data_IF_412942836437
#
_entry.id   IF_412942836437
#
_cell.length_a   1.000
_cell.length_b   1.000
_cell.length_c   1.000
_cell.angle_alpha   90.00
_cell.angle_beta   90.00
_cell.angle_gamma   90.00
#
_symmetry.space_group_name_H-M   'P 1'
#
loop_
_entity.id
_entity.type
_entity.pdbx_description
1 polymer ?
#
# COMPACT_ATOMS: atom_id res chain seq x y z
N UNK A 1 -17.68 -10.61 -10.95
CA UNK A 1 -16.53 -10.93 -10.71
C UNK A 1 -15.30 -9.98 -12.12
N UNK A 2 -15.13 -9.13 -12.02
CA UNK A 2 -14.08 -8.55 -13.86
C UNK A 2 -12.81 -9.19 -13.45
N UNK A 3 -12.40 -8.98 -14.59
CA UNK A 3 -10.72 -9.48 -15.11
C UNK A 3 -10.12 -8.47 -14.74
N UNK A 4 -8.79 -8.64 -14.55
CA UNK A 4 -7.56 -7.73 -14.46
C UNK A 4 -7.40 -6.42 -15.81
N UNK A 5 -7.68 -7.35 -17.22
CA UNK A 5 -7.80 -6.18 -17.90
C UNK A 5 -8.89 -5.48 -18.28
N UNK A 6 -10.37 -6.25 -17.69
CA UNK A 6 -11.31 -5.54 -18.08
C UNK A 6 -11.61 -3.98 -17.06
N UNK A 7 -10.88 -4.51 -15.77
CA UNK A 7 -10.96 -3.51 -14.75
C UNK A 7 -9.95 -2.38 -15.13
N UNK A 8 -8.46 -2.66 -16.19
CA UNK A 8 -7.51 -1.53 -16.51
C UNK A 8 -8.47 -0.71 -17.71
N UNK A 9 -9.32 -1.56 -18.47
CA UNK A 9 -10.45 -0.93 -19.35
C UNK A 9 -11.14 0.01 -18.81
N UNK A 10 -11.97 -0.24 -17.52
CA UNK A 10 -12.85 0.89 -17.05
C UNK A 10 -11.42 2.37 -16.50
N UNK A 11 -10.89 1.91 -16.14
CA UNK A 11 -9.91 2.73 -15.45
C UNK A 11 -9.25 3.70 -16.80
N UNK A 12 -9.24 3.21 -17.82
CA UNK A 12 -8.87 3.77 -18.77
C UNK A 12 -10.07 4.49 -19.34
N UNK A 13 -11.41 3.96 -19.32
CA UNK A 13 -12.83 5.02 -19.72
C UNK A 13 -12.81 5.55 -19.18
N UNK A 14 -12.70 5.84 -17.73
CA UNK A 14 -13.21 6.80 -16.86
C UNK A 14 -12.23 7.84 -17.14
N UNK A 15 -11.21 7.56 -16.96
CA UNK A 15 -10.17 8.79 -17.78
C UNK A 15 -10.60 9.25 -19.01
N UNK A 16 -10.83 8.92 -19.76
CA UNK A 16 -11.80 9.71 -21.16
C UNK A 16 -12.69 9.90 -21.19
N UNK A 17 -13.00 9.85 -20.01
CA UNK A 17 -14.34 10.53 -19.88
C UNK A 17 -14.47 11.54 -18.87
N UNK A 18 -12.97 11.82 -18.70
CA UNK A 18 -12.42 13.79 -17.90
C UNK A 18 -12.17 13.54 -16.27
N UNK A 19 -12.60 12.16 -15.95
CA UNK A 19 -11.66 11.93 -14.53
C UNK A 19 -10.42 11.52 -14.35
N UNK A 20 -9.95 12.13 -14.22
CA UNK A 20 -7.98 12.27 -14.17
C UNK A 20 -7.87 10.60 -13.56
N UNK A 21 -6.97 9.67 -13.39
CA UNK A 21 -6.61 8.77 -12.72
C UNK A 21 -6.18 9.17 -11.34
N UNK A 22 -5.33 10.24 -10.84
CA UNK A 22 -5.06 10.30 -9.91
C UNK A 22 -6.20 10.62 -8.73
N UNK A 23 -7.48 11.14 -9.70
CA UNK A 23 -8.51 11.46 -8.85
C UNK A 23 -8.94 9.69 -8.34
N UNK A 24 -8.82 9.03 -9.01
CA UNK A 24 -9.04 7.71 -8.78
C UNK A 24 -8.52 6.78 -7.90
N UNK A 25 -6.96 6.94 -7.36
CA UNK A 25 -6.18 6.26 -6.83
C UNK A 25 -6.33 7.34 -5.38
N UNK A 26 -6.69 8.57 -5.25
CA UNK A 26 -7.13 9.35 -4.19
C UNK A 26 -8.78 8.99 -4.06
N UNK A 27 -9.52 8.34 -4.19
CA UNK A 27 -10.95 7.82 -3.97
C UNK A 27 -11.01 6.37 -3.58
N UNK A 28 -9.54 5.83 -4.23
CA UNK A 28 -9.44 4.37 -3.71
C UNK A 28 -8.63 4.05 -2.25
N UNK A 29 -7.90 5.07 -2.38
CA UNK A 29 -6.93 5.47 -1.14
C UNK A 29 -7.92 5.99 0.08
N UNK A 30 -8.60 6.96 -0.33
CA UNK A 30 -9.89 6.77 0.66
C UNK A 30 -10.68 5.98 1.06
N UNK A 31 -10.81 4.89 0.09
CA UNK A 31 -11.90 3.94 0.48
C UNK A 31 -11.29 3.21 1.60
N UNK A 32 -10.24 2.52 1.28
CA UNK A 32 -9.06 2.05 2.12
C UNK A 32 -8.76 2.58 3.32
N UNK A 33 -8.80 3.89 3.38
CA UNK A 33 -8.62 4.45 5.12
C UNK A 33 -9.88 4.16 5.49
N UNK A 34 -11.12 4.45 4.94
CA UNK A 34 -12.27 4.12 5.73
C UNK A 34 -12.56 3.11 6.45
N UNK A 35 -12.00 2.14 5.73
CA UNK A 35 -11.85 -0.36 6.29
C UNK A 35 -11.01 -0.05 7.11
N UNK A 36 -10.21 0.51 7.37
CA UNK A 36 -9.18 1.10 8.49
C UNK A 36 -9.68 1.74 9.65
N UNK A 37 -10.20 2.82 9.98
CA UNK A 37 -11.36 3.15 10.39
C UNK A 37 -12.40 1.79 11.07
N UNK A 38 -13.16 1.67 10.25
CA UNK A 38 -13.85 0.32 10.51
C UNK A 38 -13.85 -0.62 11.10
N UNK A 39 -12.45 -0.86 11.02
CA UNK A 39 -11.66 -2.19 11.87
C UNK A 39 -11.33 -2.06 13.28
N UNK A 40 -10.36 -1.07 13.44
CA UNK A 40 -9.40 -0.25 14.46
C UNK A 40 -9.87 1.03 14.55
N UNK A 41 -9.79 1.07 15.88
CA UNK A 41 -10.15 2.41 16.61
C UNK A 41 -8.97 3.81 16.17
N UNK A 42 -9.43 4.66 16.43
CA UNK A 42 -8.27 5.94 16.33
C UNK A 42 -6.95 5.67 17.50
N UNK A 43 -5.70 5.81 17.05
CA UNK A 43 -4.76 5.37 18.11
C UNK A 43 -3.80 4.25 17.79
N UNK A 44 -5.09 3.36 17.26
CA UNK A 44 -4.32 1.78 16.76
C UNK A 44 -2.88 1.62 15.94
N UNK A 45 -1.88 0.83 16.01
CA UNK A 45 -0.92 0.77 15.04
C UNK A 45 -0.83 -0.11 13.77
N UNK A 46 -0.85 0.44 12.79
CA UNK A 46 -1.16 0.03 11.22
C UNK A 46 0.11 -0.20 10.46
N UNK A 47 0.15 -1.14 10.33
CA UNK A 47 1.19 -1.81 8.96
C UNK A 47 1.16 -2.01 7.79
N UNK A 48 1.23 -0.28 6.71
CA UNK A 48 0.94 -0.90 5.76
C UNK A 48 2.35 -1.40 4.08
N UNK A 49 2.24 -2.40 4.03
CA UNK A 49 3.42 -3.57 3.76
C UNK A 49 2.74 -3.15 1.87
N UNK A 50 3.79 -2.06 1.18
CA UNK A 50 3.49 -1.43 0.02
C UNK A 50 4.83 -1.91 -0.92
N UNK A 51 4.25 -2.10 -2.44
CA UNK A 51 4.84 -2.84 -3.61
C UNK A 51 5.30 -1.38 -4.03
N UNK A 52 5.84 -1.51 -5.46
CA UNK A 52 6.14 0.06 -6.24
C UNK A 52 5.27 -0.13 -7.01
N UNK A 53 3.86 -0.32 -7.45
CA UNK A 53 2.84 0.18 -8.10
C UNK A 53 1.81 0.71 -7.60
N UNK A 54 1.02 0.80 -8.22
CA UNK A 54 -0.37 1.53 -8.20
C UNK A 54 -1.28 1.15 -6.83
N UNK A 55 -0.90 -0.18 -6.74
CA UNK A 55 -1.83 -0.45 -5.50
C UNK A 55 -1.29 -0.38 -4.18
N UNK A 56 0.41 0.09 -4.25
CA UNK A 56 1.02 0.71 -3.01
C UNK A 56 0.86 2.35 -3.12
N UNK A 57 0.55 2.92 -4.59
CA UNK A 57 -0.18 4.09 -4.71
C UNK A 57 -1.41 4.46 -3.79
N UNK A 58 -2.44 3.51 -3.44
CA UNK A 58 -3.52 3.88 -3.12
C UNK A 58 -3.40 3.77 -1.45
N UNK A 59 -2.35 2.88 -1.02
CA UNK A 59 -1.61 2.66 -0.15
C UNK A 59 -1.37 4.19 0.85
N UNK A 60 -0.88 4.68 -0.42
CA UNK A 60 0.02 6.22 0.46
C UNK A 60 -0.89 7.05 0.54
N UNK A 61 -2.56 7.10 -0.25
CA UNK A 61 -2.94 7.74 -0.28
C UNK A 61 -3.78 7.68 1.07
N UNK A 62 -4.13 6.50 1.18
CA UNK A 62 -4.54 6.03 2.57
C UNK A 62 -4.01 6.74 3.85
N UNK A 63 -2.66 5.80 3.85
CA UNK A 63 -2.02 6.77 5.20
C UNK A 63 -1.80 8.28 5.01
N UNK A 64 -2.12 9.06 4.45
CA UNK A 64 -2.35 10.70 4.27
C UNK A 64 -3.91 10.96 4.85
N UNK A 65 -4.74 9.96 5.08
CA UNK A 65 -5.89 10.11 5.13
C UNK A 65 -6.43 9.33 6.92
N UNK A 66 -5.09 9.12 7.84
CA UNK A 66 -5.06 8.39 8.83
C UNK A 66 -4.21 8.88 9.39
N UNK A 67 -4.24 10.26 10.12
CA UNK A 67 -3.51 11.38 11.02
C UNK A 67 -3.78 11.09 11.98
N UNK A 68 -4.64 10.65 12.61
CA UNK A 68 -5.19 9.98 14.20
C UNK A 68 -4.51 8.28 14.25
N UNK A 69 -3.97 7.94 13.29
CA UNK A 69 -3.73 6.29 13.36
C UNK A 69 -2.14 6.14 13.49
N UNK A 70 -1.50 5.19 14.52
CA UNK A 70 0.18 5.34 14.29
C UNK A 70 0.25 4.26 13.17
N UNK A 71 0.54 5.27 11.67
CA UNK A 71 0.50 4.49 10.69
C UNK A 71 2.11 4.14 10.22
N UNK A 72 2.40 3.03 10.14
CA UNK A 72 3.60 2.99 9.42
C UNK A 72 4.16 2.52 7.79
N UNK A 73 4.80 2.63 7.01
CA UNK A 73 4.72 2.50 5.66
C UNK A 73 5.95 1.63 5.18
N UNK A 74 6.23 0.21 4.91
CA UNK A 74 7.09 -0.01 4.18
C UNK A 74 7.19 -0.32 2.88
N UNK A 75 7.55 0.51 2.17
CA UNK A 75 7.97 0.47 0.87
C UNK A 75 9.06 -0.72 0.40
N UNK A 76 8.66 -1.95 -0.02
CA UNK A 76 9.22 -3.08 -0.85
C UNK A 76 10.50 -2.54 -1.63
N UNK A 77 11.16 -2.17 -1.91
CA UNK A 77 12.09 -1.30 -2.67
C UNK A 77 12.38 -0.20 -2.37
N UNK A 78 13.05 0.75 -3.28
CA UNK A 78 13.60 1.81 -3.41
C UNK A 78 12.32 2.40 -3.84
N UNK A 79 11.94 4.34 -3.09
CA UNK A 79 11.79 5.24 -3.91
C UNK A 79 11.34 5.65 -5.15
N UNK A 80 12.62 5.73 -5.82
CA UNK A 80 13.76 5.47 -7.35
C UNK A 80 12.52 4.62 -8.35
N UNK A 81 12.29 3.54 -7.80
CA UNK A 81 11.90 2.21 -8.44
C UNK A 81 10.45 1.89 -8.59
N UNK A 82 9.71 2.77 -7.73
CA UNK A 82 8.12 3.08 -7.97
C UNK A 82 7.57 3.40 -9.58
N UNK A 83 6.77 2.44 -9.72
CA UNK A 83 6.92 2.07 -11.76
C UNK A 83 5.94 3.36 -12.43
N UNK A 84 4.88 4.33 -11.20
CA UNK A 84 4.10 4.90 -11.49
C UNK A 84 3.99 5.98 -11.35
N UNK A 85 3.95 6.83 -12.18
CA UNK A 85 3.68 8.93 -11.35
C UNK A 85 2.95 9.29 -10.56
N UNK A 86 2.43 8.27 -10.93
CA UNK A 86 0.70 8.83 -9.75
C UNK A 86 1.15 8.20 -8.32
N UNK A 87 1.55 6.83 -8.73
CA UNK A 87 2.38 6.47 -7.10
C UNK A 87 3.65 6.85 -6.71
N UNK A 88 4.37 7.74 -7.23
CA UNK A 88 5.63 8.41 -7.10
C UNK A 88 5.06 9.93 -6.09
N UNK A 89 3.96 10.33 -6.81
CA UNK A 89 3.35 11.87 -6.69
C UNK A 89 3.03 11.34 -5.39
N UNK A 90 2.20 10.33 -4.64
CA UNK A 90 1.48 9.95 -3.70
C UNK A 90 2.62 9.92 -2.47
N UNK A 91 3.29 8.95 -2.61
CA UNK A 91 4.89 8.97 -2.25
C UNK A 91 5.71 9.58 -1.52
N UNK A 92 6.05 11.05 -2.44
CA UNK A 92 6.29 12.24 -2.46
C UNK A 92 4.72 13.39 -1.10
N UNK A 93 3.91 13.08 -1.70
CA UNK A 93 3.10 13.57 -0.91
C UNK A 93 2.74 12.85 0.63
N UNK A 94 2.98 11.74 0.81
CA UNK A 94 3.25 11.08 2.10
C UNK A 94 4.88 11.54 2.93
N UNK A 95 5.44 11.75 1.99
CA UNK A 95 7.33 12.08 3.14
C UNK A 95 6.99 13.26 3.27
N UNK A 96 5.87 13.87 3.10
CA UNK A 96 5.76 15.65 3.47
C UNK A 96 4.80 15.61 4.75
N UNK A 97 4.54 14.63 5.37
CA UNK A 97 3.35 14.59 6.10
C UNK A 97 4.53 13.48 7.75
N UNK A 98 4.09 13.33 8.74
CA UNK A 98 4.46 12.80 9.75
C UNK A 98 4.52 11.55 9.83
N UNK A 99 3.84 11.33 8.96
CA UNK A 99 3.78 9.42 8.91
C UNK A 99 5.28 8.49 8.91
N UNK A 100 5.61 7.67 8.96
CA UNK A 100 6.82 6.90 8.81
C UNK A 100 6.76 6.01 8.14
N UNK A 101 7.95 6.21 7.44
CA UNK A 101 8.08 5.87 6.16
C UNK A 101 9.65 4.49 6.07
N UNK A 102 9.61 3.60 6.16
CA UNK A 102 10.50 2.48 6.12
C UNK A 102 10.98 1.86 4.82
N UNK A 103 12.08 2.19 3.81
CA UNK A 103 12.90 1.33 2.98
C UNK A 103 13.11 -0.05 2.78
N UNK A 104 12.85 -0.86 2.67
CA UNK A 104 12.76 -2.44 2.64
C UNK A 104 13.87 -3.18 1.77
N UNK A 105 14.63 -3.12 1.25
CA UNK A 105 15.45 -3.52 0.38
C UNK A 105 16.13 -5.09 -0.05
N UNK A 106 15.75 -5.75 1.07
CA UNK A 106 15.70 -7.21 1.03
C UNK A 106 15.13 -7.28 2.59
N UNK A 107 14.94 -8.73 2.50
CA UNK A 107 14.38 -9.15 3.27
C UNK A 107 14.44 -9.29 4.63
N UNK A 108 15.65 -9.73 5.03
CA UNK A 108 16.18 -9.60 6.52
C UNK A 108 15.82 -8.39 7.06
N UNK A 109 15.88 -7.00 6.68
CA UNK A 109 15.21 -6.13 7.26
C UNK A 109 13.41 -5.81 7.71
N UNK A 110 12.94 -6.94 6.91
CA UNK A 110 11.55 -6.84 7.38
C UNK A 110 11.71 -7.21 8.89
N UNK A 111 10.81 -6.00 9.73
CA UNK A 111 10.77 -6.15 11.13
C UNK A 111 9.19 -6.52 11.50
N UNK A 112 8.77 -7.69 11.02
CA UNK A 112 7.14 -8.25 11.43
C UNK A 112 7.62 -9.45 10.68
N UNK A 113 6.49 -10.48 11.66
CA UNK A 113 6.65 -11.61 11.98
C UNK A 113 6.15 -12.61 12.70
N UNK A 114 6.43 -13.66 13.23
CA UNK A 114 5.90 -14.72 14.08
C UNK A 114 6.73 -14.80 15.61
N UNK A 115 7.90 -13.94 15.15
CA UNK A 115 8.92 -13.62 16.44
C UNK A 115 8.23 -12.59 16.61
N UNK A 116 7.71 -11.12 16.33
CA UNK A 116 7.40 -9.88 16.67
C UNK A 116 6.63 -10.10 17.74
N UNK A 117 7.00 -9.62 18.98
CA UNK A 117 6.60 -9.47 20.18
C UNK A 117 5.31 -8.28 20.91
N UNK A 118 5.35 -7.69 19.68
CA UNK A 118 4.49 -6.23 19.48
C UNK A 118 4.38 -6.42 17.80
N UNK A 119 3.39 -7.50 17.74
CA UNK A 119 2.26 -6.91 15.99
C UNK A 119 1.25 -5.78 16.09
N UNK A 120 1.17 -4.91 15.13
CA UNK A 120 0.84 -4.11 15.09
C UNK A 120 -1.12 -4.37 14.97
N UNK A 121 -1.81 -3.32 15.72
CA UNK A 121 -3.12 -4.02 15.31
C UNK A 121 -4.05 -4.22 13.98
N UNK A 122 -3.42 -3.57 12.97
CA UNK A 122 -3.40 -3.90 12.01
C UNK A 122 -2.56 -4.18 10.39
N UNK A 123 -2.53 -4.85 9.93
CA UNK A 123 -1.52 -4.56 8.71
C UNK A 123 -2.54 -4.80 7.38
N UNK A 124 -1.74 -4.24 6.49
CA UNK A 124 -2.24 -3.92 4.84
C UNK A 124 -1.35 -3.91 3.52
N UNK A 125 -1.92 -5.14 3.24
CA UNK A 125 -1.01 -5.41 2.09
C UNK A 125 -1.48 -4.81 0.83
N UNK A 126 -0.49 -3.93 0.18
CA UNK A 126 -0.50 -3.54 -0.81
C UNK A 126 0.60 -3.32 -1.93
N UNK A 127 1.00 -4.39 -1.33
CA UNK A 127 2.40 -5.15 -2.61
C UNK A 127 2.01 -5.28 -3.67
N UNK A 128 1.08 -6.16 -4.20
CA UNK A 128 0.73 -6.64 -5.24
C UNK A 128 -0.30 -6.24 -5.53
N UNK A 129 -0.29 -6.14 -6.97
CA UNK A 129 -1.78 -5.21 -7.79
C UNK A 129 -1.89 -6.43 -8.88
N UNK A 130 -3.22 -6.29 -9.64
CA UNK A 130 -3.86 -7.22 -10.52
C UNK A 130 -2.86 -7.27 -11.98
N UNK A 131 -1.89 -6.53 -12.10
CA UNK A 131 -0.88 -6.72 -13.12
C UNK A 131 -0.18 -7.69 -12.93
N UNK A 132 -0.33 -8.26 -11.66
CA UNK A 132 1.65 -8.73 -11.66
C UNK A 132 1.18 -10.18 -12.24
N UNK A 133 2.34 -10.86 -13.00
CA UNK A 133 2.39 -12.14 -13.36
C UNK A 133 3.54 -12.95 -12.74
N UNK A 134 3.57 -14.15 -12.40
CA UNK A 134 4.50 -15.01 -11.84
C UNK A 134 4.20 -14.99 -10.67
N UNK A 135 5.55 -15.50 -9.82
CA UNK A 135 6.30 -15.58 -7.99
C UNK A 135 6.49 -14.51 -8.00
N UNK A 136 6.12 -13.95 -6.64
CA UNK A 136 6.59 -13.11 -5.77
C UNK A 136 7.96 -13.06 -5.57
N UNK A 137 8.49 -11.94 -5.83
CA UNK A 137 9.93 -11.84 -5.85
C UNK A 137 10.59 -10.73 -4.40
N UNK A 138 11.40 -11.25 -4.01
CA UNK A 138 12.03 -10.39 -2.59
C UNK A 138 12.05 -9.28 -2.74
N UNK A 139 12.06 -8.31 -1.88
CA UNK A 139 11.70 -9.07 -0.32
C UNK A 139 10.07 -9.32 -0.35
N UNK A 140 9.17 -8.93 -1.51
CA UNK A 140 7.96 -9.18 -1.26
C UNK A 140 7.40 -10.72 -0.86
N UNK A 141 7.76 -11.76 -1.78
CA UNK A 141 7.99 -13.27 -1.41
C UNK A 141 7.92 -13.58 0.51
N UNK A 142 9.02 -12.86 0.92
CA UNK A 142 9.35 -12.80 2.43
C UNK A 142 8.25 -12.77 3.20
N UNK A 143 7.95 -11.09 2.90
CA UNK A 143 6.77 -10.36 3.26
C UNK A 143 5.33 -10.99 3.28
N UNK A 144 4.81 -11.68 2.06
CA UNK A 144 3.72 -12.44 2.21
C UNK A 144 3.86 -13.72 3.27
N UNK A 145 4.79 -14.38 3.36
CA UNK A 145 5.06 -15.61 4.23
C UNK A 145 4.84 -14.70 6.05
N UNK A 146 5.62 -13.92 5.91
CA UNK A 146 5.18 -13.25 7.12
C UNK A 146 3.90 -13.03 8.08
N UNK A 147 2.89 -12.34 7.16
CA UNK A 147 2.15 -11.83 7.16
C UNK A 147 1.32 -12.73 7.30
N UNK A 148 1.12 -13.39 6.26
CA UNK A 148 0.53 -14.98 6.73
C UNK A 148 0.33 -15.72 8.18
N UNK A 149 1.46 -15.28 8.74
CA UNK A 149 1.88 -15.98 10.11
C UNK A 149 1.76 -14.93 11.34
N UNK A 150 1.56 -13.78 11.10
CA UNK A 150 0.95 -12.83 11.89
C UNK A 150 -0.46 -12.78 11.47
N UNK A 151 -1.64 -13.47 10.86
CA UNK A 151 -3.27 -13.62 10.98
C UNK A 151 -2.91 -14.75 11.95
#
# INVERSE_FOLDING_TARGET
MITAERMAEVDRNTAALGVPRAKLMESSGNALARVVRDNCAPGASVRMVCGRGNNAGDAFVAARFLADYDVQVDLLGRPSTIRTEIARDNWDALAATQTETRVIRDSTALGFGSDDSDPPDLFVDAMVGTGVTGALREPAATAARRLSAAA
#
